data_IF_955785715703
#
_entry.id   IF_955785715703
#
_cell.length_a   1.000
_cell.length_b   1.000
_cell.length_c   1.000
_cell.angle_alpha   90.00
_cell.angle_beta   90.00
_cell.angle_gamma   90.00
#
_symmetry.space_group_name_H-M   'P 1'
#
loop_
_entity.id
_entity.type
_entity.pdbx_description
1 polymer ?
#
# COMPACT_ATOMS: atom_id res chain seq x y z
N UNK A 1 12.73 11.99 10.68
CA UNK A 1 12.98 11.94 9.04
C UNK A 1 14.20 12.49 8.49
N UNK A 2 14.75 11.59 7.18
CA UNK A 2 16.00 11.87 7.11
C UNK A 2 16.44 13.14 6.16
N UNK A 3 15.02 13.38 5.36
CA UNK A 3 15.13 14.71 4.35
C UNK A 3 14.08 15.81 4.96
N UNK A 4 13.17 15.78 6.36
CA UNK A 4 12.13 16.29 6.52
C UNK A 4 12.54 16.72 8.01
N UNK A 5 12.07 17.91 8.69
CA UNK A 5 12.03 18.40 10.30
C UNK A 5 10.89 18.97 10.39
N UNK A 6 10.09 18.17 11.36
CA UNK A 6 9.21 19.01 11.84
C UNK A 6 9.14 19.69 13.29
N UNK A 7 9.03 21.19 13.31
CA UNK A 7 9.08 22.05 14.28
C UNK A 7 7.37 22.04 15.02
N UNK A 8 6.82 22.50 15.62
CA UNK A 8 5.62 23.12 16.47
C UNK A 8 5.30 24.25 14.98
N UNK A 9 6.33 25.52 14.98
CA UNK A 9 6.12 26.23 14.34
C UNK A 9 6.80 26.30 12.76
N UNK A 10 7.50 25.13 12.38
CA UNK A 10 8.16 24.97 11.15
C UNK A 10 8.41 23.23 10.49
N UNK A 11 7.72 23.67 9.13
CA UNK A 11 7.61 22.20 8.41
C UNK A 11 9.07 22.59 7.31
N UNK A 12 10.11 21.64 7.24
CA UNK A 12 11.16 21.80 6.47
C UNK A 12 11.48 20.42 5.51
N UNK A 13 11.42 20.48 4.41
CA UNK A 13 11.44 19.25 3.11
C UNK A 13 13.05 19.95 2.61
N UNK A 14 13.47 18.74 1.74
CA UNK A 14 14.76 19.34 1.18
C UNK A 14 16.11 19.09 2.17
N UNK A 15 16.62 18.14 3.50
CA UNK A 15 17.38 17.99 4.16
C UNK A 15 17.98 16.75 3.09
N UNK A 16 19.47 16.99 3.50
CA UNK A 16 20.07 15.57 2.96
C UNK A 16 20.40 14.34 4.15
N UNK A 17 20.64 13.60 3.58
CA UNK A 17 20.68 12.21 4.13
C UNK A 17 22.02 12.06 4.06
N UNK A 18 23.08 11.95 5.38
CA UNK A 18 24.55 11.92 5.22
C UNK A 18 24.92 10.92 3.97
N UNK A 19 24.14 9.79 4.67
CA UNK A 19 24.83 8.42 3.89
C UNK A 19 24.33 8.77 2.27
N UNK A 20 23.38 9.52 1.95
CA UNK A 20 23.28 10.02 0.09
C UNK A 20 24.19 11.26 -0.59
N UNK A 21 24.37 11.59 0.50
CA UNK A 21 25.74 12.82 0.72
C UNK A 21 27.17 11.99 0.39
N UNK A 22 27.20 10.96 1.43
CA UNK A 22 28.47 10.17 0.74
C UNK A 22 28.55 9.66 -0.31
N UNK A 23 27.16 8.93 -0.55
CA UNK A 23 27.31 8.30 -2.21
C UNK A 23 27.46 8.86 -3.52
N UNK A 24 27.01 10.32 -2.98
CA UNK A 24 27.37 11.36 -3.76
C UNK A 24 28.47 12.17 -4.00
N UNK A 25 29.14 11.80 -3.37
CA UNK A 25 30.42 12.38 -2.91
C UNK A 25 31.55 11.84 -3.60
N UNK A 26 31.76 10.15 -3.57
CA UNK A 26 32.75 9.32 -4.16
C UNK A 26 33.25 10.05 -5.47
N UNK A 27 32.73 10.81 -6.13
CA UNK A 27 32.96 11.07 -7.41
C UNK A 27 32.35 11.24 -8.59
N UNK A 28 32.34 12.27 -9.50
CA UNK A 28 31.35 11.93 -10.44
C UNK A 28 31.38 10.28 -11.51
N UNK A 29 32.49 10.00 -11.75
CA UNK A 29 32.36 8.76 -12.63
C UNK A 29 31.95 7.62 -11.55
N UNK A 30 31.58 7.57 -10.54
CA UNK A 30 30.61 7.08 -10.01
C UNK A 30 29.76 7.03 -9.84
N UNK A 31 28.74 7.80 -10.76
CA UNK A 31 27.62 7.80 -10.66
C UNK A 31 26.84 6.88 -12.12
N UNK A 32 25.62 6.28 -11.64
CA UNK A 32 24.91 5.74 -12.69
C UNK A 32 24.44 6.52 -13.86
N UNK A 33 25.16 6.13 -15.07
CA UNK A 33 23.99 7.17 -16.16
C UNK A 33 22.75 7.16 -16.10
N UNK A 34 22.56 8.86 -16.23
CA UNK A 34 21.26 9.11 -15.83
C UNK A 34 20.54 8.77 -17.03
N UNK A 35 20.41 8.08 -18.38
CA UNK A 35 19.73 7.04 -18.83
C UNK A 35 19.10 6.31 -18.47
N UNK A 36 19.61 5.23 -17.32
CA UNK A 36 20.02 4.12 -16.56
C UNK A 36 18.82 4.41 -15.16
N UNK A 37 19.46 5.61 -14.76
CA UNK A 37 18.35 6.12 -13.57
C UNK A 37 17.36 6.75 -14.19
N UNK A 38 16.78 7.03 -14.70
CA UNK A 38 15.54 7.77 -15.50
C UNK A 38 14.99 6.44 -16.27
N UNK A 39 15.51 5.12 -16.72
CA UNK A 39 14.80 4.13 -17.46
C UNK A 39 14.26 3.17 -16.13
N UNK A 40 14.49 3.28 -14.96
CA UNK A 40 14.38 2.52 -13.68
C UNK A 40 15.45 1.33 -14.47
N UNK A 41 16.37 1.20 -14.28
CA UNK A 41 16.85 -0.32 -14.35
C UNK A 41 18.58 -0.48 -13.52
N UNK A 42 17.68 -1.43 -12.27
CA UNK A 42 18.89 -1.77 -11.53
C UNK A 42 19.45 -3.31 -12.52
N UNK A 43 20.56 -3.29 -13.07
CA UNK A 43 21.13 -4.24 -14.24
C UNK A 43 21.33 -5.41 -13.20
N UNK A 44 20.76 -6.75 -13.83
CA UNK A 44 21.43 -7.65 -13.19
C UNK A 44 22.61 -7.96 -12.95
N UNK A 45 23.52 -7.56 -13.73
CA UNK A 45 24.91 -6.89 -13.57
C UNK A 45 25.23 -7.02 -12.05
N UNK A 46 24.52 -6.11 -11.39
CA UNK A 46 24.83 -5.45 -9.96
C UNK A 46 25.41 -4.82 -10.49
N UNK A 47 25.61 -3.85 -11.31
CA UNK A 47 27.25 -2.78 -11.44
C UNK A 47 26.74 -1.21 -10.91
N UNK A 48 25.60 -1.27 -10.11
CA UNK A 48 24.94 0.13 -10.21
C UNK A 48 24.11 -0.21 -8.87
N UNK A 49 24.77 -0.57 -7.25
CA UNK A 49 24.17 -1.31 -6.54
C UNK A 49 22.96 0.07 -6.10
N UNK A 50 21.78 -0.42 -5.48
CA UNK A 50 20.44 0.37 -5.34
C UNK A 50 20.64 1.45 -4.67
N UNK A 51 21.47 1.41 -3.52
CA UNK A 51 21.30 2.74 -2.65
C UNK A 51 22.09 3.53 -3.77
N UNK A 52 22.72 3.90 -5.13
CA UNK A 52 23.09 4.86 -5.90
C UNK A 52 22.26 5.49 -6.47
N UNK A 53 21.26 4.85 -6.87
CA UNK A 53 20.33 4.74 -7.92
C UNK A 53 19.41 5.68 -6.52
N UNK A 54 18.84 5.32 -5.47
CA UNK A 54 18.06 6.09 -4.23
C UNK A 54 19.37 7.73 -4.29
N UNK A 55 20.05 7.50 -4.49
CA UNK A 55 21.23 8.78 -4.30
C UNK A 55 20.87 9.42 -5.20
N UNK A 56 21.05 9.07 -6.62
CA UNK A 56 21.06 10.04 -7.40
C UNK A 56 19.27 10.67 -7.82
N UNK A 57 18.35 9.39 -7.31
CA UNK A 57 16.99 10.16 -7.70
C UNK A 57 16.68 11.23 -6.60
N UNK A 58 16.82 10.66 -5.40
CA UNK A 58 16.92 12.39 -4.15
C UNK A 58 18.13 13.13 -5.13
N UNK A 59 18.75 13.45 -5.30
CA UNK A 59 19.54 14.36 -5.93
C UNK A 59 18.49 14.83 -7.03
N UNK A 60 18.26 14.12 -8.20
CA UNK A 60 17.60 14.78 -9.05
C UNK A 60 16.12 15.68 -8.72
N UNK A 61 15.58 14.66 -7.72
CA UNK A 61 14.50 15.61 -6.91
C UNK A 61 14.44 16.57 -6.39
N UNK A 62 15.77 17.01 -5.46
CA UNK A 62 15.84 18.08 -4.95
C UNK A 62 16.33 19.13 -5.99
N UNK A 63 17.23 18.81 -7.15
CA UNK A 63 16.74 19.65 -8.66
C UNK A 63 16.04 20.33 -8.65
N UNK A 64 15.14 19.21 -9.36
CA UNK A 64 13.75 20.06 -9.41
C UNK A 64 12.76 20.57 -8.79
N UNK A 65 12.72 20.05 -7.50
CA UNK A 65 11.92 21.27 -6.27
C UNK A 65 12.81 22.36 -6.05
N UNK A 66 14.05 22.79 -6.06
CA UNK A 66 14.97 23.84 -6.08
C UNK A 66 14.39 25.35 -6.26
N UNK A 67 13.58 25.76 -7.52
CA UNK A 67 13.52 26.35 -7.74
C UNK A 67 11.59 26.27 -8.52
N UNK A 68 10.49 27.04 -8.83
CA UNK A 68 9.50 27.41 -9.30
C UNK A 68 9.57 26.44 -10.90
N UNK A 69 10.95 27.41 -11.43
CA UNK A 69 10.61 26.64 -13.04
C UNK A 69 10.77 25.30 -13.54
N UNK A 70 11.94 24.65 -12.52
CA UNK A 70 12.10 23.55 -12.32
C UNK A 70 11.56 22.63 -11.93
N UNK A 71 10.65 22.57 -10.45
CA UNK A 71 9.25 22.19 -10.57
C UNK A 71 8.30 22.22 -11.49
N UNK A 72 8.02 23.22 -12.37
CA UNK A 72 7.21 22.99 -13.80
C UNK A 72 8.01 21.70 -14.55
N UNK A 73 9.30 22.06 -15.11
CA UNK A 73 9.92 20.66 -15.76
C UNK A 73 9.80 19.83 -15.02
N UNK A 74 9.55 19.39 -13.73
CA UNK A 74 9.15 18.23 -13.13
C UNK A 74 7.42 17.69 -13.43
N UNK A 75 7.01 18.59 -13.80
CA UNK A 75 5.76 18.41 -13.79
C UNK A 75 4.74 17.91 -15.16
N UNK A 76 5.82 18.57 -16.25
CA UNK A 76 6.14 18.27 -17.14
C UNK A 76 6.42 16.77 -17.69
N UNK A 77 7.65 16.24 -16.59
CA UNK A 77 8.36 15.11 -16.89
C UNK A 77 7.13 14.00 -17.25
N UNK A 78 6.67 14.19 -15.13
CA UNK A 78 5.48 13.22 -14.79
C UNK A 78 4.09 12.75 -15.45
N UNK A 79 3.57 14.17 -15.98
CA UNK A 79 2.77 13.80 -16.43
C UNK A 79 2.94 13.21 -18.17
N UNK A 80 3.98 13.36 -19.14
CA UNK A 80 4.14 12.66 -20.09
C UNK A 80 4.86 11.21 -19.56
N UNK A 81 5.18 11.11 -18.59
CA UNK A 81 5.52 9.61 -18.44
C UNK A 81 4.08 8.84 -17.76
N UNK A 82 3.25 9.60 -17.22
CA UNK A 82 2.06 8.98 -16.96
C UNK A 82 1.27 8.66 -18.31
N UNK A 83 1.35 9.31 -19.04
CA UNK A 83 1.36 9.34 -20.57
C UNK A 83 1.54 8.02 -21.26
N UNK A 84 2.67 7.29 -20.64
CA UNK A 84 3.30 6.42 -21.44
C UNK A 84 4.45 6.28 -22.13
N UNK A 85 4.60 7.97 -22.23
CA UNK A 85 5.86 8.28 -22.91
C UNK A 85 7.07 7.48 -21.94
N UNK A 86 8.14 7.88 -23.66
CA UNK A 86 9.68 7.09 -22.82
C UNK A 86 10.28 7.84 -22.29
N UNK A 87 10.55 7.66 -20.59
CA UNK A 87 11.33 8.63 -19.66
C UNK A 87 12.41 9.47 -19.97
N UNK A 88 13.46 8.79 -20.84
CA UNK A 88 14.82 9.91 -21.41
C UNK A 88 13.82 10.71 -22.32
N UNK A 89 13.04 10.57 -23.34
CA UNK A 89 12.32 11.13 -24.51
C UNK A 89 11.61 11.92 -23.86
N UNK A 90 10.81 12.35 -22.45
CA UNK A 90 10.23 12.83 -21.41
C UNK A 90 10.79 13.83 -20.85
N UNK A 91 12.15 13.46 -20.66
CA UNK A 91 12.99 13.75 -19.84
C UNK A 91 13.14 15.02 -20.67
N UNK A 92 14.36 15.13 -21.32
CA UNK A 92 14.91 15.73 -22.64
C UNK A 92 13.76 16.65 -23.14
N UNK A 93 12.61 16.46 -23.28
CA UNK A 93 11.39 17.44 -24.15
C UNK A 93 11.07 18.82 -22.61
N UNK A 94 11.01 18.25 -21.46
CA UNK A 94 10.13 19.31 -20.10
C UNK A 94 11.53 19.64 -20.04
N UNK A 95 13.14 19.40 -20.26
CA UNK A 95 13.82 19.88 -19.62
C UNK A 95 14.94 20.73 -20.51
N UNK A 96 15.02 20.25 -21.91
CA UNK A 96 15.70 21.04 -22.98
C UNK A 96 17.12 20.50 -22.71
N UNK A 97 17.58 19.34 -21.72
CA UNK A 97 18.72 19.07 -21.90
C UNK A 97 18.60 17.30 -22.31
N UNK A 98 19.75 17.04 -22.13
CA UNK A 98 20.52 15.54 -22.99
C UNK A 98 20.58 15.03 -21.10
N UNK A 99 20.11 13.59 -20.97
CA UNK A 99 20.62 12.86 -19.51
C UNK A 99 21.93 13.44 -19.24
N UNK A 100 23.19 13.19 -19.82
CA UNK A 100 24.38 13.90 -19.35
C UNK A 100 24.50 14.86 -19.15
N UNK A 101 23.94 16.51 -19.70
CA UNK A 101 23.55 17.21 -19.53
C UNK A 101 23.14 18.03 -18.14
N UNK A 102 22.05 17.43 -17.77
CA UNK A 102 21.46 16.99 -17.06
C UNK A 102 21.91 15.76 -15.21
N UNK A 103 22.90 15.04 -15.58
CA UNK A 103 23.56 14.51 -14.82
C UNK A 103 24.34 15.95 -14.27
N UNK A 104 25.15 16.45 -14.87
CA UNK A 104 26.14 17.26 -14.56
C UNK A 104 25.54 18.69 -13.83
N UNK A 105 24.37 19.09 -14.25
CA UNK A 105 23.59 20.31 -13.75
C UNK A 105 22.77 19.76 -12.10
N UNK A 106 22.94 18.18 -11.82
CA UNK A 106 22.63 18.05 -10.55
C UNK A 106 23.86 17.93 -9.79
N UNK A 107 24.81 17.65 -10.62
CA UNK A 107 25.82 17.69 -9.54
C UNK A 107 26.47 18.53 -9.20
N UNK A 108 26.52 19.48 -10.00
CA UNK A 108 26.91 21.12 -9.62
C UNK A 108 25.68 21.59 -8.47
N UNK A 109 24.55 20.92 -8.80
CA UNK A 109 24.03 21.50 -7.80
C UNK A 109 24.22 20.84 -6.37
N UNK A 110 23.97 19.60 -6.00
CA UNK A 110 24.51 18.93 -5.27
C UNK A 110 25.97 19.33 -4.39
N UNK A 111 27.06 19.85 -5.50
CA UNK A 111 28.40 19.92 -4.78
C UNK A 111 28.31 21.71 -4.59
N UNK A 112 27.08 22.53 -3.91
CA UNK A 112 26.78 23.41 -3.76
C UNK A 112 25.94 23.60 -2.55
N UNK A 113 25.67 25.31 -1.79
CA UNK A 113 24.20 24.79 -1.36
C UNK A 113 23.09 24.54 -1.95
N UNK A 114 22.31 23.55 -0.90
CA UNK A 114 20.90 22.73 -1.77
C UNK A 114 20.12 23.45 -1.15
N UNK A 115 19.01 23.87 -1.75
CA UNK A 115 17.89 24.88 -1.00
C UNK A 115 16.58 23.80 -0.23
N UNK A 116 16.74 24.48 1.07
CA UNK A 116 15.45 23.78 2.14
C UNK A 116 14.29 24.82 2.15
N UNK A 117 13.09 23.85 0.89
CA UNK A 117 12.33 24.12 1.15
C UNK A 117 11.18 24.17 2.75
N UNK A 118 10.69 25.46 3.25
CA UNK A 118 9.80 25.30 4.17
C UNK A 118 8.56 26.36 3.53
N UNK A 119 7.39 25.28 3.41
CA UNK A 119 5.88 26.15 3.17
C UNK A 119 5.45 26.87 4.19
N UNK A 120 4.46 27.90 3.49
CA UNK A 120 3.91 28.82 4.74
C UNK A 120 2.84 28.17 4.52
N UNK A 121 2.33 27.30 5.49
CA UNK A 121 1.18 26.95 5.66
C UNK A 121 0.79 27.16 7.17
N UNK A 122 -0.43 27.41 7.31
CA UNK A 122 -0.95 27.68 8.79
C UNK A 122 -1.01 26.42 9.59
N UNK A 123 -0.27 25.88 10.25
CA UNK A 123 0.18 24.54 11.41
C UNK A 123 -0.73 24.62 12.00
N UNK A 124 -1.80 24.00 11.95
CA UNK A 124 -2.96 24.10 12.89
C UNK A 124 -2.98 22.89 13.85
N UNK A 125 -2.87 23.72 15.45
CA UNK A 125 -2.59 22.91 16.64
C UNK A 125 -3.25 22.05 17.49
N UNK A 126 -4.17 21.16 16.78
CA UNK A 126 -4.98 20.50 17.81
C UNK A 126 -5.21 20.36 18.87
N UNK A 127 -6.40 19.83 19.72
CA UNK A 127 -6.58 19.30 21.05
C UNK A 127 -5.59 18.13 20.84
N UNK A 128 -4.76 17.45 21.46
CA UNK A 128 -4.14 16.15 21.58
C UNK A 128 -4.66 15.47 22.61
N UNK A 129 -5.43 14.35 22.68
CA UNK A 129 -5.68 13.65 24.21
C UNK A 129 -4.62 12.55 24.02
N UNK A 130 -3.69 12.88 25.03
CA UNK A 130 -2.51 11.56 25.40
C UNK A 130 -2.84 11.01 26.73
N UNK A 131 -3.32 9.44 25.73
CA UNK A 131 -3.81 8.48 27.08
C UNK A 131 -2.50 7.60 26.90
N UNK A 132 -2.65 6.42 28.04
CA UNK A 132 -1.80 5.89 28.62
C UNK A 132 -2.48 4.29 27.78
N UNK A 133 -1.74 3.79 27.04
CA UNK A 133 -2.28 2.25 26.89
C UNK A 133 -2.71 1.52 28.00
N UNK A 134 -3.65 0.57 27.79
CA UNK A 134 -3.95 -0.37 28.81
C UNK A 134 -2.93 -1.84 28.71
N UNK A 135 -2.88 -2.57 29.75
CA UNK A 135 -1.56 -3.46 29.47
C UNK A 135 -2.11 -4.53 28.20
N UNK A 136 -3.47 -5.00 28.06
CA UNK A 136 -3.63 -5.53 27.13
C UNK A 136 -3.67 -4.64 26.07
N UNK A 137 -3.74 -3.62 25.54
CA UNK A 137 -3.52 -2.96 24.02
C UNK A 137 -2.01 -2.59 24.19
N UNK A 138 -0.95 -2.48 25.16
CA UNK A 138 0.36 -2.39 24.96
C UNK A 138 0.90 -3.99 24.27
N UNK A 139 0.58 -5.03 25.04
CA UNK A 139 1.17 -6.40 24.37
C UNK A 139 0.81 -6.73 23.21
N UNK A 140 -1.04 -6.35 22.80
CA UNK A 140 -1.56 -6.24 21.15
C UNK A 140 -0.59 -5.97 20.58
N UNK A 141 0.13 -5.07 20.47
CA UNK A 141 -0.03 -3.76 19.24
C UNK A 141 1.00 -4.16 18.26
N UNK A 142 1.85 -5.05 18.06
CA UNK A 142 2.10 -5.78 17.13
C UNK A 142 1.62 -7.30 16.48
N UNK A 143 1.41 -7.63 17.10
CA UNK A 143 -0.02 -8.76 16.88
C UNK A 143 -0.85 -8.49 16.35
N UNK A 144 -1.54 -7.22 16.65
CA UNK A 144 -2.67 -6.65 15.67
C UNK A 144 -2.04 -6.48 14.71
N UNK A 145 -1.17 -5.72 14.28
CA UNK A 145 -0.70 -5.14 12.82
C UNK A 145 -0.41 -6.51 12.31
N UNK A 146 -0.04 -7.67 12.21
CA UNK A 146 0.26 -8.63 11.79
C UNK A 146 -1.24 -9.50 11.45
N UNK A 147 -2.04 -9.76 12.26
CA UNK A 147 -3.38 -10.10 12.09
C UNK A 147 -4.42 -9.27 10.92
N UNK A 148 -3.66 -8.26 11.06
CA UNK A 148 -4.55 -7.11 10.23
C UNK A 148 -3.87 -7.65 8.33
N UNK A 149 -2.79 -7.84 8.50
CA UNK A 149 -2.01 -7.61 7.15
C UNK A 149 -1.88 -9.21 6.51
N UNK A 150 -2.40 -10.86 7.64
CA UNK A 150 -2.68 -11.89 7.12
C UNK A 150 -3.78 -12.13 6.12
N UNK A 151 -3.46 -12.28 5.15
CA UNK A 151 -5.12 -13.05 4.61
C UNK A 151 -5.64 -13.75 5.19
N UNK A 152 -7.17 -13.74 4.83
CA UNK A 152 -8.31 -14.48 6.05
C UNK A 152 -7.79 -16.18 4.64
N UNK A 153 -8.25 -15.85 3.43
CA UNK A 153 -7.55 -16.92 2.79
C UNK A 153 -6.33 -16.77 1.96
N UNK A 154 -5.95 -18.07 1.76
CA UNK A 154 -4.38 -17.68 0.92
C UNK A 154 -5.01 -17.77 -0.48
N UNK A 155 -4.32 -17.50 -1.50
CA UNK A 155 -4.96 -17.09 -2.94
C UNK A 155 -4.87 -18.48 -3.46
N UNK A 156 -5.76 -19.16 -4.27
CA UNK A 156 -5.75 -20.19 -5.05
C UNK A 156 -4.32 -20.36 -5.75
N UNK A 157 -3.24 -21.43 -6.10
CA UNK A 157 -2.28 -21.58 -6.60
C UNK A 157 -3.19 -21.07 -8.23
N UNK A 158 -2.20 -20.25 -8.45
CA UNK A 158 -1.85 -19.93 -9.82
C UNK A 158 -0.70 -20.70 -9.91
N UNK A 159 -1.32 -22.02 -10.82
CA UNK A 159 -0.78 -23.49 -11.64
C UNK A 159 0.24 -22.35 -12.87
N UNK A 160 1.86 -22.24 -12.19
CA UNK A 160 2.86 -21.84 -13.03
C UNK A 160 2.72 -23.22 -14.70
N UNK A 161 2.49 -22.73 -15.58
CA UNK A 161 2.98 -23.95 -16.54
C UNK A 161 4.41 -24.69 -16.37
N UNK A 162 4.50 -25.82 -16.04
CA UNK A 162 5.34 -27.04 -15.44
C UNK A 162 6.35 -26.66 -16.21
N UNK A 163 6.55 -26.00 -17.19
CA UNK A 163 7.95 -26.04 -18.20
C UNK A 163 8.55 -24.39 -17.80
N UNK A 164 7.68 -23.58 -17.52
CA UNK A 164 8.41 -22.34 -17.55
C UNK A 164 9.48 -21.75 -15.87
N UNK A 165 9.47 -23.30 -15.19
CA UNK A 165 10.24 -23.18 -13.44
C UNK A 165 11.58 -24.22 -14.05
N UNK A 166 12.57 -23.12 -13.27
CA UNK A 166 13.87 -24.27 -13.03
C UNK A 166 13.56 -24.91 -11.71
N UNK A 167 14.43 -25.98 -11.35
CA UNK A 167 14.14 -27.31 -10.34
C UNK A 167 14.71 -25.85 -9.18
N UNK A 168 15.22 -25.25 -9.20
CA UNK A 168 15.41 -24.14 -7.82
C UNK A 168 14.58 -23.32 -7.54
N UNK A 169 13.94 -22.68 -8.58
CA UNK A 169 12.67 -21.69 -8.42
C UNK A 169 11.38 -22.70 -7.94
N UNK A 170 11.61 -24.00 -7.94
CA UNK A 170 10.12 -24.83 -7.52
C UNK A 170 10.74 -25.14 -5.56
N UNK A 171 11.75 -25.41 -6.33
CA UNK A 171 12.44 -25.13 -4.40
C UNK A 171 12.14 -24.10 -3.50
N UNK A 172 12.53 -23.12 -4.22
CA UNK A 172 12.01 -21.76 -3.57
C UNK A 172 11.15 -21.48 -3.13
N UNK A 173 9.70 -21.34 -3.85
CA UNK A 173 8.82 -21.68 -3.78
C UNK A 173 8.34 -22.64 -2.51
N UNK A 174 8.23 -23.69 -2.82
CA UNK A 174 8.09 -25.16 -1.71
C UNK A 174 8.97 -24.81 -0.38
N UNK A 175 9.75 -24.04 0.11
CA UNK A 175 10.41 -23.58 0.83
C UNK A 175 9.41 -22.22 1.33
N UNK A 176 9.43 -20.97 0.71
CA UNK A 176 8.59 -20.28 1.09
C UNK A 176 7.08 -20.57 1.51
N UNK A 177 6.31 -21.23 0.80
CA UNK A 177 5.59 -22.06 1.17
C UNK A 177 5.08 -22.69 2.59
N UNK A 178 6.15 -23.29 3.15
CA UNK A 178 6.52 -24.07 3.86
C UNK A 178 6.61 -23.22 5.40
N UNK A 179 7.65 -22.30 4.63
CA UNK A 179 7.85 -20.78 6.00
C UNK A 179 6.33 -19.97 6.36
N UNK A 180 5.59 -19.76 5.15
CA UNK A 180 4.55 -18.93 5.27
C UNK A 180 3.76 -19.74 6.22
N UNK A 181 3.06 -21.36 6.20
CA UNK A 181 2.42 -22.03 6.76
C UNK A 181 2.58 -21.91 8.31
N UNK A 182 3.79 -22.05 8.51
CA UNK A 182 4.82 -22.54 9.71
C UNK A 182 4.32 -20.94 10.73
N UNK A 183 4.56 -19.58 9.87
CA UNK A 183 4.46 -18.28 10.21
C UNK A 183 2.94 -17.93 10.14
N UNK A 184 1.91 -18.63 9.77
CA UNK A 184 0.40 -18.56 9.98
C UNK A 184 -0.01 -18.78 11.00
N UNK A 185 0.74 -20.76 11.30
CA UNK A 185 0.54 -21.44 12.56
C UNK A 185 0.97 -20.46 13.56
N UNK A 186 1.86 -19.87 13.67
CA UNK A 186 2.44 -19.51 15.09
C UNK A 186 1.69 -18.16 15.59
N UNK A 187 1.27 -17.37 14.01
CA UNK A 187 0.77 -15.90 14.47
C UNK A 187 -0.70 -16.27 15.28
N UNK A 188 -1.52 -17.77 14.53
CA UNK A 188 -2.40 -18.01 15.19
C UNK A 188 -2.43 -18.35 16.75
N UNK A 189 -1.54 -19.19 17.13
CA UNK A 189 -1.02 -19.83 18.34
C UNK A 189 -0.71 -18.50 19.01
N UNK A 190 -0.03 -17.55 18.66
CA UNK A 190 -0.10 -16.59 19.36
C UNK A 190 -1.03 -15.85 19.57
N UNK A 191 -1.54 -15.35 18.89
CA UNK A 191 -3.02 -14.42 18.97
C UNK A 191 -3.79 -15.33 20.13
N UNK A 192 -4.52 -16.47 19.72
CA UNK A 192 -4.98 -17.55 20.89
C UNK A 192 -4.34 -17.01 22.26
N UNK A 193 -3.21 -17.74 22.74
CA UNK A 193 -2.14 -17.69 23.89
C UNK A 193 -2.51 -15.76 24.15
N UNK A 194 -2.79 -15.02 23.88
CA UNK A 194 -2.38 -13.50 24.28
C UNK A 194 -4.13 -13.03 24.38
N UNK A 195 -4.92 -14.21 23.41
CA UNK A 195 -6.38 -13.52 23.78
C UNK A 195 -6.51 -14.12 25.39
N UNK A 196 -6.41 -15.31 25.52
CA UNK A 196 -6.76 -16.14 26.88
C UNK A 196 -6.00 -15.08 27.96
N UNK A 197 -4.60 -14.59 27.69
CA UNK A 197 -4.38 -14.19 28.88
C UNK A 197 -5.06 -12.45 29.22
N UNK A 198 -5.70 -11.93 27.77
CA UNK A 198 -6.85 -10.79 28.27
C UNK A 198 -8.49 -10.95 28.01
N UNK A 199 -8.33 -12.12 28.21
CA UNK A 199 -10.12 -12.50 27.65
C UNK A 199 -11.45 -11.98 28.58
N UNK A 200 -10.86 -11.14 29.59
CA UNK A 200 -12.06 -10.17 29.92
C UNK A 200 -12.53 -9.19 29.15
N UNK A 201 -11.21 -8.96 28.47
CA UNK A 201 -11.04 -7.76 27.42
C UNK A 201 -11.11 -7.77 26.41
N UNK A 202 -12.01 -6.81 25.79
CA UNK A 202 -12.36 -6.50 24.23
C UNK A 202 -10.82 -6.72 23.78
N UNK A 203 -9.93 -6.64 23.71
CA UNK A 203 -8.80 -6.30 23.37
C UNK A 203 -8.52 -8.12 22.82
N UNK A 204 -8.59 -8.87 24.45
CA UNK A 204 -8.64 -10.70 23.99
C UNK A 204 -9.64 -11.27 23.46
N UNK A 205 -10.56 -10.66 23.65
CA UNK A 205 -11.70 -11.07 22.51
C UNK A 205 -11.61 -10.87 20.84
N UNK A 206 -11.36 -10.05 20.52
CA UNK A 206 -10.44 -9.61 19.30
C UNK A 206 -9.54 -10.55 18.75
N UNK A 207 -8.62 -10.42 19.60
CA UNK A 207 -7.52 -11.12 19.17
C UNK A 207 -8.16 -12.62 18.93
N UNK A 208 -8.52 -13.47 19.87
CA UNK A 208 -9.21 -14.78 19.42
C UNK A 208 -10.32 -14.91 18.43
N UNK A 209 -10.78 -13.99 18.28
CA UNK A 209 -11.78 -13.72 16.93
C UNK A 209 -11.42 -14.06 15.47
N UNK A 210 -10.02 -13.23 15.36
CA UNK A 210 -9.19 -12.89 14.67
C UNK A 210 -8.53 -14.07 14.24
N UNK A 211 -7.95 -14.99 15.04
CA UNK A 211 -7.49 -16.17 15.39
C UNK A 211 -8.17 -17.11 14.60
N UNK A 212 -9.31 -17.21 14.93
CA UNK A 212 -10.41 -18.34 14.69
C UNK A 212 -10.71 -18.22 13.47
N UNK A 213 -11.18 -16.03 12.59
CA UNK A 213 -11.34 -16.28 11.39
C UNK A 213 -9.86 -16.67 10.14
N UNK A 214 -9.00 -16.62 10.87
CA UNK A 214 -7.69 -16.82 10.15
C UNK A 214 -7.75 -19.06 10.26
N UNK A 215 -7.74 -19.67 11.21
CA UNK A 215 -8.62 -20.65 11.56
C UNK A 215 -9.64 -21.27 10.59
N UNK A 216 -9.78 -20.33 9.50
CA UNK A 216 -11.53 -20.74 8.60
C UNK A 216 -12.36 -20.85 9.59
N UNK A 217 -12.73 -20.63 10.56
CA UNK A 217 -13.86 -20.56 11.94
C UNK A 217 -14.31 -19.54 12.21
N UNK A 218 -15.32 -18.85 11.52
CA UNK A 218 -16.04 -17.32 11.47
C UNK A 218 -16.97 -17.89 12.54
N UNK A 219 -17.63 -19.40 12.73
CA UNK A 219 -18.35 -19.05 13.78
C UNK A 219 -18.18 -19.11 15.11
N UNK A 220 -16.95 -19.81 15.63
CA UNK A 220 -16.08 -19.37 16.43
C UNK A 220 -16.05 -17.89 17.28
N UNK A 221 -15.52 -17.25 16.27
CA UNK A 221 -15.41 -15.92 15.97
C UNK A 221 -15.85 -15.27 16.37
N UNK A 222 -17.55 -15.24 16.03
CA UNK A 222 -18.48 -14.41 16.57
C UNK A 222 -18.68 -14.88 18.18
N UNK A 223 -19.18 -16.23 18.06
CA UNK A 223 -19.12 -16.53 20.00
C UNK A 223 -18.25 -16.14 20.79
N UNK A 224 -17.09 -15.69 20.41
CA UNK A 224 -15.71 -15.13 20.81
C UNK A 224 -16.34 -13.55 21.24
N UNK A 225 -16.84 -12.97 20.14
CA UNK A 225 -16.98 -11.62 20.29
C UNK A 225 -18.30 -11.15 21.08
N UNK A 226 -19.32 -12.27 21.59
CA UNK A 226 -20.50 -11.92 21.64
C UNK A 226 -20.72 -11.28 22.89
N UNK A 227 -19.88 -11.44 24.04
CA UNK A 227 -19.71 -10.45 25.48
C UNK A 227 -19.53 -9.39 24.82
N UNK A 228 -19.06 -8.81 23.59
CA UNK A 228 -18.69 -7.47 23.36
C UNK A 228 -19.57 -6.41 22.31
N UNK A 229 -20.48 -7.40 22.19
CA UNK A 229 -21.85 -6.71 20.85
C UNK A 229 -23.18 -6.56 21.22
N UNK A 230 -23.26 -6.09 22.40
CA UNK A 230 -24.44 -5.49 23.32
C UNK A 230 -24.73 -4.22 22.16
N UNK A 231 -26.09 -3.58 22.52
CA UNK A 231 -26.75 -2.66 21.87
C UNK A 231 -25.31 -1.10 22.33
N UNK A 232 -24.98 -0.94 23.13
CA UNK A 232 -24.53 0.01 23.94
C UNK A 232 -22.63 0.35 23.13
N UNK A 233 -22.82 -0.84 22.72
CA UNK A 233 -21.36 -1.23 21.97
C UNK A 233 -20.97 0.04 21.25
N UNK A 234 -19.91 0.84 21.50
CA UNK A 234 -19.47 1.71 20.40
C UNK A 234 -18.07 1.24 19.87
N UNK A 235 -16.89 -0.07 20.25
CA UNK A 235 -16.01 -0.32 20.12
C UNK A 235 -15.96 -0.50 18.45
N UNK A 236 -15.76 0.22 17.59
CA UNK A 236 -15.62 0.08 16.08
C UNK A 236 -14.94 -1.57 15.73
N UNK A 237 -13.60 -1.33 16.26
CA UNK A 237 -12.70 -2.59 15.88
C UNK A 237 -13.77 -3.74 16.21
N UNK A 238 -14.31 -4.47 17.61
CA UNK A 238 -15.10 -5.04 17.81
C UNK A 238 -16.76 -5.34 17.19
N UNK A 239 -17.17 -4.20 16.64
CA UNK A 239 -18.25 -4.10 15.55
C UNK A 239 -17.71 -4.81 14.26
N UNK A 240 -16.26 -4.16 13.98
CA UNK A 240 -16.21 -4.35 12.03
C UNK A 240 -15.71 -5.69 12.31
N UNK A 241 -14.95 -6.61 13.08
CA UNK A 241 -14.62 -7.58 13.06
C UNK A 241 -15.51 -8.98 12.80
N UNK A 242 -16.89 -8.72 14.13
CA UNK A 242 -18.10 -9.18 13.94
C UNK A 242 -18.73 -9.27 12.70
N UNK A 243 -18.49 -8.07 12.04
CA UNK A 243 -18.97 -7.71 10.57
C UNK A 243 -18.64 -8.33 9.53
N UNK A 244 -16.98 -8.76 9.57
CA UNK A 244 -16.08 -9.23 8.65
C UNK A 244 -16.47 -11.11 9.11
N UNK A 245 -16.75 -11.44 10.26
CA UNK A 245 -16.60 -12.83 10.33
C UNK A 245 -18.29 -13.09 9.92
N UNK A 246 -19.11 -12.56 9.93
CA UNK A 246 -20.57 -12.58 9.24
C UNK A 246 -20.49 -12.62 7.84
N UNK A 247 -19.50 -11.68 7.22
CA UNK A 247 -19.22 -12.61 5.60
C UNK A 247 -18.24 -13.67 5.36
N UNK A 248 -17.57 -13.66 6.11
CA UNK A 248 -16.95 -14.72 6.04
C UNK A 248 -17.78 -16.23 5.94
N UNK A 249 -18.68 -16.09 6.71
CA UNK A 249 -19.92 -17.15 6.75
C UNK A 249 -20.81 -17.24 5.43
N UNK A 250 -21.17 -15.83 4.83
CA UNK A 250 -21.91 -16.13 3.84
C UNK A 250 -21.98 -17.06 2.30
N UNK A 251 -20.77 -17.40 2.66
CA UNK A 251 -20.22 -18.45 1.83
C UNK A 251 -20.65 -20.43 2.20
N UNK A 252 -20.38 -20.42 3.03
CA UNK A 252 -20.86 -21.36 3.70
C UNK A 252 -22.54 -21.85 4.12
N UNK A 253 -23.33 -20.28 3.71
CA UNK A 253 -24.86 -20.13 3.96
C UNK A 253 -25.59 -21.01 2.80
N UNK A 254 -26.75 -21.59 3.44
CA UNK A 254 -27.50 -22.73 2.86
C UNK A 254 -28.16 -22.32 2.05
N UNK A 255 -28.48 -21.32 1.93
CA UNK A 255 -29.54 -20.52 1.07
C UNK A 255 -29.18 -18.81 0.61
N UNK A 256 -29.15 -18.37 -0.28
CA UNK A 256 -29.24 -16.61 -0.76
C UNK A 256 -29.89 -15.79 -0.06
N UNK A 257 -30.77 -16.45 0.64
CA UNK A 257 -31.88 -15.44 2.19
C UNK A 257 -30.78 -15.90 3.18
N UNK A 258 -30.48 -16.70 3.46
CA UNK A 258 -29.53 -17.05 4.78
C UNK A 258 -28.29 -16.06 4.54
N UNK A 259 -27.39 -16.22 3.62
CA UNK A 259 -26.62 -15.45 3.14
C UNK A 259 -26.75 -13.43 3.08
N UNK A 260 -28.37 -13.26 2.65
CA UNK A 260 -28.49 -11.82 2.42
C UNK A 260 -28.67 -11.39 4.11
N UNK A 261 -29.40 -12.07 4.88
CA UNK A 261 -29.76 -11.98 6.63
C UNK A 261 -28.09 -11.64 6.92
N UNK A 262 -27.22 -12.61 6.83
CA UNK A 262 -25.83 -12.45 7.61
C UNK A 262 -25.51 -10.98 6.66
N UNK A 263 -25.30 -11.14 5.40
CA UNK A 263 -24.54 -9.31 5.59
C UNK A 263 -25.68 -8.05 5.51
N UNK A 264 -26.86 -8.59 6.00
CA UNK A 264 -27.66 -7.29 6.88
C UNK A 264 -27.37 -7.24 8.03
N UNK A 265 -26.91 -8.01 8.68
CA UNK A 265 -26.52 -8.12 10.14
C UNK A 265 -24.89 -7.30 9.84
N UNK A 266 -23.86 -7.85 9.47
CA UNK A 266 -22.95 -6.93 8.89
C UNK A 266 -22.89 -5.81 8.63
N UNK A 267 -24.03 -5.37 7.86
CA UNK A 267 -23.98 -3.99 7.47
C UNK A 267 -24.26 -2.93 8.68
N UNK A 268 -25.13 -3.98 9.68
CA UNK A 268 -25.87 -3.02 11.04
C UNK A 268 -24.48 -2.95 11.62
N UNK A 269 -23.36 -4.20 12.07
CA UNK A 269 -22.77 -3.43 13.27
C UNK A 269 -21.78 -2.51 12.33
N UNK A 270 -21.49 -2.77 11.00
CA UNK A 270 -20.74 -1.65 10.26
C UNK A 270 -21.19 0.16 10.41
N UNK A 271 -22.35 -0.18 9.95
CA UNK A 271 -23.01 1.31 10.66
C UNK A 271 -22.73 1.96 11.61
N UNK A 272 -22.88 1.36 12.90
CA UNK A 272 -22.30 1.84 14.24
C UNK A 272 -21.42 1.62 14.71
N UNK A 273 -20.05 1.14 13.70
CA UNK A 273 -18.65 1.53 13.48
C UNK A 273 -18.08 2.65 12.82
N UNK A 274 -19.43 3.01 11.76
CA UNK A 274 -18.28 3.68 11.35
C UNK A 274 -19.29 5.17 12.25
N UNK A 275 -20.34 5.50 12.85
CA UNK A 275 -20.70 6.28 13.46
C UNK A 275 -19.72 6.30 15.04
N UNK A 276 -19.32 5.23 14.83
CA UNK A 276 -17.84 5.42 16.43
C UNK A 276 -16.63 5.97 15.89
N UNK A 277 -16.56 5.85 14.96
CA UNK A 277 -15.32 5.67 14.02
C UNK A 277 -15.10 5.96 12.59
N UNK A 278 -15.30 7.65 12.18
CA UNK A 278 -16.17 7.70 10.99
C UNK A 278 -14.51 7.61 9.74
N UNK A 279 -13.38 7.65 10.42
CA UNK A 279 -12.40 8.02 10.25
C UNK A 279 -11.14 6.95 9.35
N UNK A 280 -12.16 5.55 9.93
CA UNK A 280 -11.24 4.19 10.03
C UNK A 280 -11.95 3.77 8.21
N UNK A 281 -11.10 4.10 7.38
CA UNK A 281 -11.54 3.42 5.84
C UNK A 281 -11.56 2.30 5.58
N UNK A 282 -11.31 0.91 6.54
CA UNK A 282 -11.10 -0.65 6.34
C UNK A 282 -13.30 -0.47 7.18
N UNK A 283 -13.87 0.23 7.70
CA UNK A 283 -15.25 0.59 7.77
C UNK A 283 -16.17 0.55 5.93
N UNK A 284 -15.34 1.53 5.52
CA UNK A 284 -15.96 2.22 4.06
C UNK A 284 -15.67 0.49 3.27
N UNK A 285 -14.50 -0.08 3.33
CA UNK A 285 -14.60 -1.20 2.38
C UNK A 285 -15.09 -2.34 2.81
N UNK A 286 -15.27 -2.60 4.54
CA UNK A 286 -16.34 -3.44 4.72
C UNK A 286 -17.75 -3.36 4.55
N UNK A 287 -18.17 -1.82 4.35
CA UNK A 287 -19.38 -1.55 3.34
C UNK A 287 -19.59 -1.79 2.38
N UNK A 288 -18.65 -1.79 1.29
CA UNK A 288 -18.35 -1.92 0.20
C UNK A 288 -18.19 -3.95 0.00
N UNK A 289 -17.72 -4.52 0.84
CA UNK A 289 -17.98 -5.86 0.41
C UNK A 289 -18.92 -6.46 0.57
N UNK A 290 -20.00 -5.94 1.73
CA UNK A 290 -21.41 -6.53 1.98
C UNK A 290 -22.26 -6.36 0.56
N UNK A 291 -22.29 -5.37 -0.30
CA UNK A 291 -22.73 -4.87 -1.88
C UNK A 291 -22.04 -5.61 -2.85
N UNK A 292 -20.53 -5.71 -2.71
CA UNK A 292 -20.29 -6.26 -3.62
C UNK A 292 -21.17 -7.98 -4.13
N UNK A 293 -20.90 -7.64 -5.29
CA UNK A 293 -22.00 -8.54 -6.46
C UNK A 293 -23.41 -9.07 -6.11
N UNK A 294 -23.72 -7.62 -5.22
CA UNK A 294 -24.87 -7.67 -5.42
C UNK A 294 -25.99 -7.29 -6.14
N UNK A 295 -27.05 -7.42 -7.01
CA UNK A 295 -27.71 -7.11 -7.67
C UNK A 295 -27.62 -5.32 -7.54
N UNK A 296 -27.71 -4.78 -8.83
CA UNK A 296 -27.38 -3.12 -9.12
C UNK A 296 -26.03 -2.73 -8.66
N UNK A 297 -25.24 -3.52 -7.77
CA UNK A 297 -24.10 -3.03 -7.61
C UNK A 297 -22.76 -2.84 -8.95
N UNK A 298 -22.52 -1.54 -9.04
CA UNK A 298 -22.21 -0.68 -8.03
C UNK A 298 -23.25 0.03 -8.41
N UNK A 299 -23.63 0.62 -7.46
CA UNK A 299 -24.42 2.27 -6.95
C UNK A 299 -23.95 3.65 -7.15
N UNK A 300 -24.26 4.46 -7.40
CA UNK A 300 -23.59 6.09 -6.59
C UNK A 300 -22.82 5.94 -5.43
N UNK A 301 -23.64 5.48 -4.39
CA UNK A 301 -23.39 5.23 -3.06
C UNK A 301 -21.78 4.14 -2.75
N UNK A 302 -21.91 2.97 -3.64
CA UNK A 302 -21.31 2.08 -3.83
C UNK A 302 -19.81 3.28 -4.38
N UNK A 303 -20.07 3.81 -5.41
CA UNK A 303 -18.45 4.45 -5.59
C UNK A 303 -18.13 5.36 -4.48
N UNK A 304 -18.80 6.04 -4.03
CA UNK A 304 -18.74 7.28 -3.32
C UNK A 304 -18.61 6.73 -1.69
N UNK A 305 -18.96 5.87 -1.45
CA UNK A 305 -18.20 4.67 -0.21
C UNK A 305 -16.74 4.40 -0.11
N UNK A 306 -16.61 3.99 -1.21
CA UNK A 306 -15.39 3.63 -2.33
C UNK A 306 -13.95 4.89 -2.25
N UNK A 307 -14.45 5.68 -2.72
CA UNK A 307 -14.14 7.32 -2.95
C UNK A 307 -13.69 7.81 -1.31
N UNK A 308 -14.37 7.47 -0.18
CA UNK A 308 -14.42 8.13 1.07
C UNK A 308 -12.79 7.33 1.63
N UNK A 309 -13.25 5.49 1.20
CA UNK A 309 -11.91 4.77 1.59
C UNK A 309 -10.79 5.21 1.37
N UNK A 310 -10.80 5.63 0.06
CA UNK A 310 -9.96 6.24 -1.02
C UNK A 310 -9.27 7.34 -0.59
N UNK A 311 -10.10 8.49 -0.35
CA UNK A 311 -9.72 9.66 0.16
C UNK A 311 -9.06 9.49 2.05
N UNK A 312 -9.14 8.49 2.67
CA UNK A 312 -8.70 8.42 3.72
C UNK A 312 -7.22 7.45 3.83
N UNK A 313 -7.19 6.49 3.58
CA UNK A 313 -5.93 5.93 2.46
C UNK A 313 -5.54 6.04 1.53
N UNK A 314 -5.04 7.06 0.98
CA UNK A 314 -4.77 7.11 -0.32
C UNK A 314 -3.24 6.28 -0.94
N UNK A 315 -2.85 6.32 0.09
CA UNK A 315 -1.51 4.83 -0.19
C UNK A 315 -2.26 3.24 -0.23
N UNK A 316 -3.40 3.31 -0.12
CA UNK A 316 -3.94 1.69 0.16
C UNK A 316 -4.70 1.41 -1.42
N UNK A 317 -3.20 0.47 -1.80
CA UNK A 317 -3.56 -0.31 -3.41
C UNK A 317 -4.31 -0.89 -3.53
N UNK A 318 -5.14 -1.71 -2.51
CA UNK A 318 -6.55 -2.48 -2.46
C UNK A 318 -7.54 -1.06 -3.01
N UNK A 319 -7.39 0.25 -2.11
CA UNK A 319 -8.88 1.08 -2.37
C UNK A 319 -8.84 1.64 -3.75
N UNK A 320 -8.05 1.77 -3.91
CA UNK A 320 -7.52 2.37 -5.60
C UNK A 320 -8.03 1.20 -6.60
N UNK A 321 -7.54 -0.36 -6.19
CA UNK A 321 -8.14 -1.05 -7.03
C UNK A 321 -9.68 -1.45 -7.05
N UNK A 322 -10.48 -1.69 -6.04
CA UNK A 322 -11.82 -1.55 -5.93
C UNK A 322 -12.21 -0.20 -6.38
N UNK A 323 -11.74 0.94 -5.86
CA UNK A 323 -12.63 2.23 -7.04
C UNK A 323 -12.49 2.03 -8.66
N UNK A 324 -11.42 1.60 -8.60
CA UNK A 324 -11.12 1.35 -10.38
C UNK A 324 -11.82 0.59 -10.80
N UNK A 325 -11.96 -0.52 -10.24
CA UNK A 325 -13.54 -1.79 -10.34
C UNK A 325 -14.81 -0.84 -10.47
N UNK A 326 -14.93 -0.75 -10.04
CA UNK A 326 -16.40 0.14 -9.77
C UNK A 326 -16.48 1.27 -10.93
N UNK A 327 -15.71 2.28 -10.51
CA UNK A 327 -15.49 3.19 -12.28
C UNK A 327 -15.57 2.40 -13.51
N UNK A 328 -14.78 1.58 -13.43
CA UNK A 328 -15.02 0.41 -15.00
C UNK A 328 -16.32 -0.12 -15.48
N UNK A 329 -17.08 -0.43 -14.02
CA UNK A 329 -18.46 -1.52 -14.24
C UNK A 329 -19.37 0.01 -14.38
N UNK A 330 -19.43 0.98 -14.53
CA UNK A 330 -20.26 2.34 -14.58
C UNK A 330 -19.58 3.27 -15.99
N UNK A 331 -18.92 2.42 -16.69
CA UNK A 331 -17.91 3.10 -17.69
C UNK A 331 -17.37 4.42 -17.79
N UNK A 332 -16.74 4.69 -16.69
CA UNK A 332 -16.10 6.19 -15.51
C UNK A 332 -14.58 5.41 -16.30
N UNK A 333 -14.34 5.23 -17.49
CA UNK A 333 -13.03 4.77 -17.67
C UNK A 333 -11.82 5.69 -17.29
N UNK A 334 -11.98 7.33 -17.64
CA UNK A 334 -11.30 8.11 -17.48
C UNK A 334 -10.83 7.91 -15.91
N UNK A 335 -11.75 8.58 -15.07
CA UNK A 335 -11.35 8.02 -13.76
C UNK A 335 -10.99 6.55 -12.74
N UNK A 336 -10.96 6.03 -13.58
CA UNK A 336 -10.61 4.03 -13.44
C UNK A 336 -9.23 4.44 -13.60
N UNK A 337 -8.68 5.18 -15.02
CA UNK A 337 -7.19 5.17 -15.43
C UNK A 337 -6.52 5.93 -14.01
N UNK A 338 -7.61 7.48 -13.58
CA UNK A 338 -6.80 8.46 -12.84
C UNK A 338 -6.48 7.88 -11.91
N UNK A 339 -6.87 6.79 -10.75
CA UNK A 339 -6.81 6.72 -9.43
C UNK A 339 -6.02 5.55 -9.63
N UNK A 340 -5.97 4.41 -10.65
CA UNK A 340 -4.65 3.56 -11.01
C UNK A 340 -3.30 3.92 -11.26
N UNK A 341 -3.44 5.25 -11.53
CA UNK A 341 -2.30 5.38 -12.39
C UNK A 341 -0.94 5.65 -11.14
N UNK A 342 -0.92 5.97 -10.48
CA UNK A 342 0.09 5.61 -9.18
C UNK A 342 0.31 4.32 -8.65
N UNK A 343 -0.70 3.49 -8.69
CA UNK A 343 -0.10 1.76 -8.38
C UNK A 343 0.49 1.66 -10.24
N UNK A 344 -0.13 1.77 -10.82
CA UNK A 344 0.79 0.78 -12.00
C UNK A 344 2.17 1.62 -12.22
N UNK A 345 2.31 3.05 -11.62
CA UNK A 345 3.85 3.45 -12.32
C UNK A 345 5.05 3.27 -10.48
N UNK A 346 3.99 2.06 -9.76
CA UNK A 346 5.04 1.71 -8.47
C UNK A 346 6.38 1.29 -8.52
N UNK A 347 7.33 1.78 -8.88
CA UNK A 347 8.49 1.20 -8.17
C UNK A 347 9.07 -0.27 -8.17
N UNK A 348 8.56 -0.51 -7.44
CA UNK A 348 8.05 -1.92 -6.68
C UNK A 348 7.13 -2.89 -7.74
N UNK A 349 7.97 -4.06 -7.89
CA UNK A 349 6.84 -5.22 -8.37
C UNK A 349 6.21 -5.66 -7.82
N UNK A 350 5.11 -5.66 -8.08
CA UNK A 350 3.55 -6.17 -7.00
C UNK A 350 2.67 -6.50 -7.87
N UNK A 351 2.02 -7.62 -7.32
CA UNK A 351 0.50 -8.20 -7.99
C UNK A 351 -0.45 -6.98 -8.28
N UNK A 352 -0.14 -5.98 -7.44
CA UNK A 352 -0.96 -5.19 -7.90
C UNK A 352 -0.60 -4.28 -8.51
N UNK A 353 0.20 -3.66 -8.73
CA UNK A 353 1.08 -3.06 -10.14
C UNK A 353 0.47 -4.01 -11.30
N UNK A 354 0.53 -4.99 -11.38
CA UNK A 354 0.18 -5.94 -12.88
C UNK A 354 -0.95 -5.86 -13.12
N UNK A 355 -2.02 -5.77 -11.77
CA UNK A 355 -3.46 -5.83 -12.17
C UNK A 355 -4.22 -4.57 -12.41
N UNK A 356 -3.30 -3.23 -11.65
CA UNK A 356 -3.81 -2.04 -12.62
C UNK A 356 -3.24 -1.75 -13.95
N UNK A 357 -2.01 -1.99 -14.00
CA UNK A 357 -1.71 -2.01 -15.52
C UNK A 357 -2.54 -2.94 -16.21
N UNK A 358 -2.96 -3.67 -16.04
CA UNK A 358 -4.12 -4.47 -16.79
C UNK A 358 -5.70 -3.84 -16.91
N UNK A 359 -5.80 -3.58 -15.82
CA UNK A 359 -7.15 -2.82 -15.66
C UNK A 359 -7.02 -1.15 -16.54
N UNK A 360 -5.66 -0.79 -16.29
CA UNK A 360 -5.83 0.18 -17.25
C UNK A 360 -5.76 0.19 -18.30
N UNK A 361 -5.40 -1.38 -19.21
CA UNK A 361 -5.34 -1.35 -20.78
C UNK A 361 -6.67 -1.76 -21.09
N UNK A 362 -7.84 -2.44 -20.23
CA UNK A 362 -8.92 -2.43 -20.64
C UNK A 362 -9.88 -1.51 -20.80
N UNK A 363 -9.23 0.08 -19.63
CA UNK A 363 -10.44 0.75 -19.57
C UNK A 363 -9.91 1.63 -21.07
N UNK A 364 -7.91 1.54 -21.61
CA UNK A 364 -7.73 2.66 -22.13
C UNK A 364 -8.62 2.02 -23.75
N UNK A 365 -8.85 0.71 -23.92
CA UNK A 365 -9.22 -0.29 -25.00
C UNK A 365 -10.65 0.21 -25.20
N UNK A 366 -11.61 0.49 -24.29
CA UNK A 366 -12.80 0.46 -23.87
C UNK A 366 -13.08 2.28 -24.24
N UNK A 367 -11.59 3.01 -23.94
CA UNK A 367 -12.04 4.54 -25.00
C UNK A 367 -11.00 4.70 -26.50
N UNK A 368 -10.69 3.45 -26.74
CA UNK A 368 -10.02 3.65 -28.00
C UNK A 368 -9.31 4.06 -27.99
N UNK A 369 -7.83 3.67 -27.39
CA UNK A 369 -6.61 4.43 -26.68
C UNK A 369 -6.25 3.06 -27.13
N UNK A 370 -4.39 3.48 -27.16
CA UNK A 370 -3.33 2.62 -27.11
C UNK A 370 -3.12 1.89 -26.27
N UNK A 371 -2.90 0.32 -25.48
CA UNK A 371 -2.72 0.36 -24.40
C UNK A 371 -1.05 1.04 -23.49
N UNK A 372 -1.21 0.59 -22.40
CA UNK A 372 0.55 0.89 -22.24
C UNK A 372 1.84 -0.08 -22.14
N UNK A 373 2.62 0.55 -22.69
CA UNK A 373 3.79 -0.47 -22.96
C UNK A 373 4.13 -0.94 -22.10
N UNK A 374 4.07 -1.99 -22.04
CA UNK A 374 4.66 -3.89 -21.61
C UNK A 374 6.15 -3.95 -21.37
N UNK A 375 6.65 -3.15 -21.26
CA UNK A 375 8.47 -4.04 -21.04
C UNK A 375 8.21 -5.10 -20.52
N UNK A 376 9.23 -5.68 -20.52
CA UNK A 376 9.17 -7.20 -19.14
C UNK A 376 9.74 -6.58 -18.25
N UNK A 377 8.85 -6.99 -17.32
CA UNK A 377 9.20 -6.67 -15.41
C UNK A 377 10.59 -7.75 -15.32
N UNK A 378 11.59 -7.22 -14.47
CA UNK A 378 12.38 -7.61 -14.07
C UNK A 378 11.97 -9.26 -13.13
N UNK A 379 12.22 -9.93 -13.11
CA UNK A 379 12.09 -11.46 -12.01
C UNK A 379 12.23 -10.78 -10.59
N UNK A 380 11.35 -11.02 -9.85
CA UNK A 380 10.75 -10.75 -8.45
C UNK A 380 12.27 -11.09 -8.04
N UNK A 381 13.01 -9.98 -7.81
CA UNK A 381 14.46 -10.02 -6.82
C UNK A 381 13.60 -9.43 -5.31
N UNK A 382 12.81 -10.19 -4.41
CA UNK A 382 12.85 -10.02 -2.82
C UNK A 382 13.89 -9.06 -2.31
N UNK A 383 14.18 -8.00 -2.04
CA UNK A 383 14.71 -6.99 -1.76
C UNK A 383 15.12 -7.19 -0.47
N UNK A 384 15.11 -8.43 0.32
CA UNK A 384 15.21 -8.82 1.52
C UNK A 384 16.56 -8.47 2.20
N UNK A 385 18.00 -7.07 1.46
CA UNK A 385 18.74 -6.42 2.18
C UNK A 385 18.56 -4.95 2.18
N UNK A 386 17.77 -4.85 2.74
CA UNK A 386 17.90 -3.67 3.47
C UNK A 386 18.79 -3.34 4.65
N UNK A 387 19.99 -2.49 4.52
CA UNK A 387 20.89 -2.96 5.85
C UNK A 387 20.16 -1.34 6.51
N UNK A 388 19.60 -2.24 7.84
CA UNK A 388 19.15 -1.59 9.00
C UNK A 388 18.92 -2.64 10.59
N UNK A 389 19.56 -3.28 10.79
CA UNK A 389 19.94 -3.63 11.92
C UNK A 389 21.29 -3.43 12.29
N UNK A 390 21.03 -2.61 12.76
CA UNK A 390 22.47 -2.44 13.88
C UNK A 390 22.50 -3.47 15.08
N UNK A 391 22.89 -4.40 14.82
CA UNK A 391 22.98 -5.66 16.17
C UNK A 391 23.25 -5.10 17.29
N UNK A 392 22.63 -4.53 18.58
CA UNK A 392 22.79 -4.59 19.64
C UNK A 392 23.28 -5.52 20.22
N UNK A 393 24.62 -5.79 20.06
CA UNK A 393 25.27 -6.87 20.83
C UNK A 393 25.70 -6.35 22.24
N UNK A 394 24.92 -6.78 23.37
CA UNK A 394 25.65 -7.08 24.96
C UNK A 394 26.39 -5.49 25.53
#
# INVERSE_FOLDING_TARGET
YSTATLTNDRIQFGRHNPGRMNSLTNGFNSWAKMEDVLKWRIPDSGRFPAHLYYAQSWAMTHYFMSTPDRTQMLGRYLSAVAGGEDSIVAMQAATGRTPSQLQDDIWRYISGSINIMSPQIAIIHPEVAISRLSKAQADAIWLDVRLDNAPIRLPAEEEVEDGAQTDAQKARRARARREAAENRAELIRSAFALGERHADSDVGRLLTARAHRLSQRPDLALAALTPSLDAGTNNAQVLRVAALALMDLTEAAESVDDANELRRQASVYLARAMDAEPLDFRIYLGLNDVRNGQPRYPTDNDISTLEVACALAPQSFDCRTRLAHAYMARDMNPEAIAVLTPVANSPHSSGYKRQARAMINRARQALHQAPLETGPEPDDEDDTDAPGQAADAA
#
